data_IF_760474343706
#
_entry.id   IF_760474343706
#
_cell.length_a   1.000
_cell.length_b   1.000
_cell.length_c   1.000
_cell.angle_alpha   90.00
_cell.angle_beta   90.00
_cell.angle_gamma   90.00
#
_symmetry.space_group_name_H-M   'P 1'
#
loop_
_entity.id
_entity.type
_entity.pdbx_description
1 polymer ?
#
# COMPACT_ATOMS: atom_id res chain seq x y z
N UNK A 1 20.43 7.51 -1.98
CA UNK A 1 18.84 7.64 -1.83
C UNK A 1 18.17 8.33 -3.20
N UNK A 2 16.95 8.20 -2.72
CA UNK A 2 15.79 8.67 -4.20
C UNK A 2 16.14 8.01 -5.84
N UNK A 3 17.32 7.07 -6.05
CA UNK A 3 17.75 6.33 -6.81
C UNK A 3 16.64 5.79 -7.64
N UNK A 4 16.16 4.85 -6.56
CA UNK A 4 15.31 3.56 -6.87
C UNK A 4 14.15 3.33 -5.88
N UNK A 5 12.92 3.58 -5.85
CA UNK A 5 11.75 3.56 -4.74
C UNK A 5 11.33 2.11 -5.15
N UNK A 6 11.43 1.26 -4.27
CA UNK A 6 10.80 -0.38 -4.71
C UNK A 6 9.19 -0.42 -4.11
N UNK A 7 8.25 -0.36 -4.27
CA UNK A 7 6.74 -0.47 -4.04
C UNK A 7 6.06 -2.12 -3.96
N UNK A 8 5.34 -2.27 -3.47
CA UNK A 8 4.83 -3.46 -3.24
C UNK A 8 4.15 -3.86 -2.03
N UNK A 9 3.02 -4.74 -2.49
CA UNK A 9 1.89 -4.82 -1.42
C UNK A 9 1.84 -5.96 -0.63
N UNK A 10 1.54 -5.95 0.92
CA UNK A 10 1.83 -7.27 1.58
C UNK A 10 -0.10 -7.81 2.09
N UNK A 11 0.10 -9.06 1.60
CA UNK A 11 -1.04 -9.32 1.56
C UNK A 11 -1.55 -10.48 2.99
N UNK A 12 -1.06 -10.55 4.36
CA UNK A 12 -0.54 -11.20 5.37
C UNK A 12 -1.86 -11.23 5.95
N UNK A 13 -2.65 -10.33 6.15
CA UNK A 13 -3.47 -9.69 6.96
C UNK A 13 -5.38 -9.91 5.61
N UNK A 14 -4.76 -9.87 3.97
CA UNK A 14 -6.06 -9.51 3.34
C UNK A 14 -7.65 -10.36 3.50
N UNK A 15 -6.87 -11.40 3.84
CA UNK A 15 -7.90 -12.53 4.26
C UNK A 15 -9.22 -11.74 5.40
N UNK A 16 -8.98 -10.96 6.42
CA UNK A 16 -9.38 -10.39 7.72
C UNK A 16 -10.01 -9.19 7.06
N UNK A 17 -9.35 -8.56 5.80
CA UNK A 17 -10.36 -7.52 5.27
C UNK A 17 -8.75 -6.27 5.72
N UNK A 18 -7.56 -6.41 6.12
CA UNK A 18 -6.52 -5.41 5.96
C UNK A 18 -5.60 -5.41 4.98
N UNK A 19 -5.74 -4.57 4.41
CA UNK A 19 -4.55 -4.36 2.94
C UNK A 19 -3.48 -3.28 3.13
N UNK A 20 -2.32 -3.62 3.00
CA UNK A 20 -0.93 -2.93 3.57
C UNK A 20 0.06 -3.14 2.08
N UNK A 21 0.03 -1.71 1.74
CA UNK A 21 1.10 -1.50 0.77
C UNK A 21 2.40 -0.16 1.18
N UNK A 22 3.38 -0.38 0.64
CA UNK A 22 4.95 0.10 1.10
C UNK A 22 5.82 0.36 0.56
N UNK A 23 6.39 1.16 0.23
CA UNK A 23 7.61 1.41 -0.29
C UNK A 23 8.54 1.68 0.94
N UNK A 24 9.74 1.13 -0.32
CA UNK A 24 11.33 1.07 0.67
C UNK A 24 12.34 1.83 -0.49
N UNK A 25 13.09 2.72 -0.18
CA UNK A 25 14.50 3.67 -0.64
C UNK A 25 15.20 2.49 -0.89
N UNK A 26 16.08 2.15 -1.94
CA UNK A 26 16.71 1.24 -2.33
C UNK A 26 17.90 1.13 -1.88
N UNK A 27 18.25 2.51 -1.69
CA UNK A 27 19.52 2.45 -1.32
C UNK A 27 19.94 2.27 0.52
N UNK A 28 19.05 3.28 1.05
CA UNK A 28 19.13 3.69 2.56
C UNK A 28 18.24 2.76 3.45
N UNK A 29 17.41 1.78 2.78
CA UNK A 29 16.35 1.10 3.28
C UNK A 29 15.31 1.32 4.29
N UNK A 30 15.26 3.13 3.93
CA UNK A 30 14.03 3.98 4.31
C UNK A 30 12.57 3.66 4.27
N UNK A 31 12.00 3.50 4.94
CA UNK A 31 10.62 3.77 4.25
C UNK A 31 9.55 4.75 4.23
N UNK A 32 9.56 4.81 2.89
CA UNK A 32 9.24 6.11 2.53
C UNK A 32 7.66 6.89 2.49
N UNK A 33 6.91 5.41 2.53
CA UNK A 33 5.43 5.30 2.60
C UNK A 33 4.97 3.80 3.09
N UNK A 34 4.19 4.03 3.96
CA UNK A 34 3.28 2.68 4.06
C UNK A 34 1.56 3.49 3.91
N UNK A 35 1.25 2.22 3.48
CA UNK A 35 -0.26 2.31 3.22
C UNK A 35 -1.19 1.59 4.62
N UNK A 36 -2.34 1.36 5.33
CA UNK A 36 -3.10 0.26 5.50
C UNK A 36 -4.57 0.60 5.36
N UNK A 37 -5.39 -0.25 4.75
CA UNK A 37 -6.54 0.22 4.76
C UNK A 37 -7.39 -1.18 4.20
N UNK A 38 -8.35 -0.95 2.71
CA UNK A 38 -9.15 -1.78 2.26
C UNK A 38 -8.88 -2.14 1.14
N UNK A 39 -7.94 -1.85 0.36
CA UNK A 39 -7.71 -1.13 -1.17
C UNK A 39 -6.44 -1.29 -1.48
N UNK A 40 -5.38 -2.25 -1.27
CA UNK A 40 -3.54 -2.17 -1.95
C UNK A 40 -3.36 -2.39 -3.52
N UNK A 41 -4.55 -2.94 -4.10
CA UNK A 41 -4.58 -3.43 -5.30
C UNK A 41 -5.15 -2.79 -6.41
N UNK A 42 -5.77 -1.35 -6.57
CA UNK A 42 -5.91 -0.67 -7.01
C UNK A 42 -5.25 0.62 -7.76
N UNK A 43 -5.36 0.80 -8.70
CA UNK A 43 -4.39 1.60 -9.37
C UNK A 43 -4.77 3.20 -9.19
N UNK A 44 -5.99 3.05 -8.79
CA UNK A 44 -6.35 4.18 -8.07
C UNK A 44 -5.93 5.14 -6.41
N UNK A 45 -6.02 3.95 -5.75
CA UNK A 45 -5.59 3.60 -4.29
C UNK A 45 -3.78 4.07 -4.62
N UNK A 46 -3.45 2.67 -5.01
CA UNK A 46 -1.62 2.85 -4.85
C UNK A 46 -1.19 4.27 -5.39
N UNK A 47 -1.81 4.96 -6.95
CA UNK A 47 -1.70 6.27 -7.47
C UNK A 47 -1.99 7.32 -6.40
N UNK A 48 -3.09 7.43 -5.51
CA UNK A 48 -3.15 8.65 -4.68
C UNK A 48 -2.49 8.26 -3.41
N UNK A 49 -2.08 7.10 -2.67
CA UNK A 49 -0.90 7.10 -1.79
C UNK A 49 0.32 7.70 -2.37
N UNK A 50 0.72 7.16 -3.79
CA UNK A 50 2.42 7.74 -4.42
C UNK A 50 1.96 9.38 -4.46
N UNK A 51 0.62 10.34 -4.42
CA UNK A 51 0.14 11.54 -4.60
C UNK A 51 0.76 12.50 -3.48
N UNK A 52 -0.14 11.08 -2.37
CA UNK A 52 -0.21 12.14 -0.83
C UNK A 52 1.51 12.11 -0.56
N UNK A 53 2.10 10.91 -0.86
CA UNK A 53 3.39 11.29 -1.05
C UNK A 53 4.59 12.69 -1.06
N UNK A 54 4.32 12.81 -2.70
CA UNK A 54 4.79 13.99 -3.52
C UNK A 54 4.19 15.17 -2.76
N UNK A 55 3.21 15.15 -2.25
CA UNK A 55 2.51 16.30 -1.88
C UNK A 55 3.30 16.62 -0.30
N UNK A 56 3.71 15.80 0.33
CA UNK A 56 4.09 16.10 1.51
C UNK A 56 5.84 16.05 1.57
N UNK A 57 6.46 15.86 0.26
CA UNK A 57 8.19 15.53 0.55
C UNK A 57 8.01 17.42 -0.91
N UNK A 58 7.39 17.21 -1.56
CA UNK A 58 7.36 18.12 -3.03
C UNK A 58 8.42 17.50 -3.70
N UNK A 59 8.83 16.10 -3.34
CA UNK A 59 10.54 15.44 -4.21
C UNK A 59 9.64 13.92 -4.81
N UNK A 60 10.04 13.91 -6.08
CA UNK A 60 9.98 12.51 -6.44
C UNK A 60 11.18 11.92 -6.75
N UNK A 61 11.27 10.35 -6.25
CA UNK A 61 12.54 9.45 -7.30
C UNK A 61 12.65 9.74 -8.53
N UNK A 62 14.18 9.03 -9.10
CA UNK A 62 14.43 8.70 -10.23
C UNK A 62 13.55 7.30 -11.18
N UNK A 63 13.39 6.87 -10.13
CA UNK A 63 13.01 5.33 -10.89
C UNK A 63 11.85 4.71 -9.37
N UNK A 64 10.86 4.28 -10.16
CA UNK A 64 9.79 3.52 -10.00
C UNK A 64 10.38 1.95 -9.65
N UNK A 65 10.08 1.41 -8.80
CA UNK A 65 9.84 -0.24 -9.11
C UNK A 65 9.27 -1.04 -8.61
N UNK A 66 8.47 -2.05 -9.64
CA UNK A 66 7.28 -3.10 -8.51
C UNK A 66 7.96 -4.21 -9.19
N UNK A 67 7.46 -5.87 -8.29
CA UNK A 67 7.59 -6.73 -8.87
C UNK A 67 6.31 -6.76 -10.07
N UNK A 68 6.96 -8.17 -11.02
CA UNK A 68 6.01 -8.23 -11.90
C UNK A 68 5.12 -9.75 -11.09
N UNK A 69 4.23 -9.14 -10.55
CA UNK A 69 3.22 -10.34 -10.43
C UNK A 69 3.48 -11.83 -10.83
N UNK A 70 3.10 -13.03 -10.59
CA UNK A 70 3.01 -13.81 -11.85
C UNK A 70 2.14 -13.29 -13.08
N UNK A 71 2.50 -13.61 -14.31
CA UNK A 71 1.52 -13.41 -15.22
C UNK A 71 0.79 -14.22 -15.27
N UNK A 72 0.72 -15.18 -14.84
CA UNK A 72 -0.33 -16.55 -14.83
C UNK A 72 -1.41 -16.16 -14.58
N UNK A 73 -1.71 -15.08 -13.74
CA UNK A 73 -3.07 -14.54 -13.09
C UNK A 73 -3.11 -13.38 -13.78
N UNK A 74 -3.92 -13.48 -14.86
CA UNK A 74 -4.27 -12.31 -16.06
C UNK A 74 -3.22 -11.23 -16.14
N UNK A 75 -2.76 -11.08 -17.20
CA UNK A 75 -1.76 -9.37 -17.83
C UNK A 75 -2.71 -8.76 -17.51
N UNK A 76 -4.44 -8.50 -17.08
CA UNK A 76 -4.68 -7.40 -16.63
C UNK A 76 -4.70 -6.81 -15.06
N UNK A 77 -4.64 -7.41 -14.01
CA UNK A 77 -4.84 -7.68 -12.55
C UNK A 77 -3.18 -6.51 -12.18
N UNK A 78 -2.23 -7.02 -12.64
CA UNK A 78 -0.85 -6.75 -12.45
C UNK A 78 -0.68 -5.17 -13.22
N UNK A 79 -0.71 -5.19 -14.41
CA UNK A 79 -1.17 -3.63 -15.16
C UNK A 79 -2.47 -3.05 -14.89
N UNK A 80 -3.09 -2.93 -14.20
CA UNK A 80 -4.32 -2.44 -13.22
C UNK A 80 -4.08 -1.92 -12.14
N UNK A 81 -2.73 -2.09 -11.83
CA UNK A 81 -2.37 -1.80 -9.78
C UNK A 81 -1.45 -0.45 -10.41
N UNK A 82 -0.34 -0.81 -10.58
CA UNK A 82 0.18 0.24 -11.00
C UNK A 82 0.60 1.53 -12.03
N UNK A 83 -0.59 1.03 -13.36
CA UNK A 83 -0.33 2.05 -14.31
C UNK A 83 -0.59 3.59 -14.13
N UNK A 84 -1.69 3.78 -13.35
CA UNK A 84 -1.77 5.15 -13.09
C UNK A 84 -0.76 5.82 -12.55
N UNK A 85 0.29 4.92 -11.17
CA UNK A 85 1.35 5.61 -10.84
C UNK A 85 2.21 5.92 -11.56
N UNK A 86 2.18 4.61 -12.68
CA UNK A 86 3.83 5.00 -13.72
C UNK A 86 3.69 6.21 -14.47
N UNK A 87 2.00 5.97 -14.86
CA UNK A 87 2.06 7.37 -15.74
C UNK A 87 2.01 9.07 -14.98
N UNK A 88 1.45 8.92 -13.84
CA UNK A 88 1.63 10.26 -12.97
C UNK A 88 2.74 10.41 -12.43
N UNK A 89 3.51 9.80 -12.40
CA UNK A 89 5.42 9.79 -12.17
C UNK A 89 5.96 10.25 -13.55
N UNK A 90 5.78 9.37 -14.73
CA UNK A 90 5.97 9.68 -16.38
C UNK A 90 5.62 11.44 -16.26
N UNK A 91 4.88 11.90 -16.24
CA UNK A 91 3.68 13.14 -16.36
C UNK A 91 4.62 13.96 -15.56
N UNK A 92 4.98 13.74 -14.32
CA UNK A 92 5.55 14.54 -13.75
C UNK A 92 6.91 14.82 -13.84
N UNK A 93 7.69 13.82 -14.22
CA UNK A 93 8.98 13.75 -15.07
C UNK A 93 9.05 14.74 -16.42
N UNK A 94 8.10 14.41 -17.07
CA UNK A 94 8.04 15.32 -18.12
C UNK A 94 7.86 16.78 -18.38
N UNK A 95 6.96 16.98 -16.90
CA UNK A 95 6.62 18.62 -17.16
C UNK A 95 8.23 19.28 -16.72
N UNK A 96 9.60 18.31 -16.28
CA UNK A 96 11.03 19.08 -16.11
C UNK A 96 11.92 18.48 -16.89
N UNK A 97 11.40 17.67 -17.78
CA UNK A 97 12.11 16.85 -18.60
C UNK A 97 11.42 16.29 -20.00
N UNK A 98 10.90 17.11 -21.32
CA UNK A 98 9.80 16.44 -21.67
C UNK A 98 9.78 15.13 -22.78
N UNK A 99 11.11 14.75 -23.13
CA UNK A 99 12.15 13.96 -23.37
C UNK A 99 12.24 12.46 -23.04
N UNK A 100 11.99 12.03 -21.45
CA UNK A 100 12.38 11.04 -20.82
C UNK A 100 11.55 9.89 -20.83
N UNK A 101 12.08 9.06 -21.77
CA UNK A 101 11.74 7.97 -21.92
C UNK A 101 10.82 6.80 -20.37
N UNK A 102 9.89 6.02 -20.86
CA UNK A 102 9.59 5.52 -19.56
C UNK A 102 10.48 4.49 -19.10
N UNK A 103 11.53 4.05 -19.45
CA UNK A 103 12.43 3.09 -19.15
C UNK A 103 12.97 3.19 -18.00
N UNK A 104 13.53 4.87 -18.03
CA UNK A 104 13.98 5.96 -17.12
C UNK A 104 13.48 5.71 -15.95
N UNK A 105 11.62 5.89 -16.04
CA UNK A 105 10.94 6.74 -14.76
C UNK A 105 10.15 5.17 -14.14
N UNK A 106 10.79 4.71 -14.74
CA UNK A 106 9.67 3.13 -14.22
C UNK A 106 10.10 1.55 -14.78
N UNK A 107 10.40 0.93 -14.12
CA UNK A 107 10.41 -0.58 -14.02
C UNK A 107 9.88 -1.56 -13.63
N UNK A 108 9.73 -2.59 -14.09
CA UNK A 108 9.54 -3.99 -13.42
C UNK A 108 10.71 -4.99 -13.42
N UNK A 109 10.31 -5.99 -12.77
CA UNK A 109 11.36 -6.83 -12.52
C UNK A 109 10.69 -8.34 -11.96
N UNK A 110 11.35 -9.69 -11.74
CA UNK A 110 10.97 -10.39 -10.59
C UNK A 110 11.05 -10.09 -9.66
N UNK A 111 10.63 -11.26 -8.73
CA UNK A 111 10.67 -11.29 -7.45
C UNK A 111 11.99 -10.90 -6.92
N UNK A 112 12.84 -11.54 -7.41
CA UNK A 112 14.82 -11.39 -7.28
C UNK A 112 15.06 -10.01 -7.42
N UNK A 113 14.01 -9.18 -7.48
CA UNK A 113 14.93 -7.62 -7.85
C UNK A 113 14.22 -6.91 -6.54
N UNK A 114 13.17 -7.35 -6.14
CA UNK A 114 12.28 -6.83 -4.87
C UNK A 114 12.55 -7.73 -3.60
N UNK A 115 13.66 -7.99 -3.43
CA UNK A 115 14.27 -8.63 -2.24
C UNK A 115 14.38 -7.71 -0.96
N UNK A 116 14.54 -6.36 -1.48
CA UNK A 116 14.49 -6.00 -0.43
C UNK A 116 13.27 -5.49 0.63
N UNK A 117 12.01 -4.93 -0.27
CA UNK A 117 10.81 -4.87 0.76
C UNK A 117 10.42 -5.69 0.62
N UNK A 118 10.59 -7.19 0.33
CA UNK A 118 10.21 -8.46 0.75
C UNK A 118 11.04 -8.63 1.90
N UNK A 119 12.31 -8.69 1.96
CA UNK A 119 13.18 -8.87 3.18
C UNK A 119 12.68 -7.48 3.92
N UNK A 120 12.09 -6.79 4.65
CA UNK A 120 11.70 -5.62 4.93
C UNK A 120 9.87 -6.48 5.78
N UNK A 121 9.57 -6.91 4.60
CA UNK A 121 8.37 -7.73 4.98
C UNK A 121 8.46 -8.52 5.72
N UNK A 122 8.69 -10.14 5.80
CA UNK A 122 9.54 -10.95 6.68
C UNK A 122 10.05 -10.38 8.10
N UNK A 123 10.54 -9.09 8.53
CA UNK A 123 11.05 -8.26 9.37
C UNK A 123 9.72 -7.95 9.95
N UNK A 124 9.09 -7.29 8.94
CA UNK A 124 7.45 -6.40 9.64
C UNK A 124 6.53 -7.73 9.97
N UNK A 125 6.57 -8.48 9.08
CA UNK A 125 6.07 -10.02 10.27
C UNK A 125 6.34 -10.10 11.32
N UNK A 126 7.24 -10.94 11.39
CA UNK A 126 8.29 -11.53 12.35
C UNK A 126 7.75 -10.77 13.59
N UNK A 127 7.89 -8.88 13.35
CA UNK A 127 7.73 -8.08 14.49
C UNK A 127 6.34 -7.80 15.21
N UNK A 128 5.43 -7.57 14.30
CA UNK A 128 4.14 -6.97 14.40
C UNK A 128 2.70 -7.62 13.50
N UNK A 129 2.94 -7.96 12.19
CA UNK A 129 1.72 -8.29 11.36
C UNK A 129 1.56 -10.21 11.95
N UNK A 130 2.21 -10.81 12.65
CA UNK A 130 2.43 -12.30 12.80
C UNK A 130 1.34 -12.55 14.04
N UNK A 131 1.80 -11.42 15.24
CA UNK A 131 0.91 -11.36 16.29
C UNK A 131 -1.05 -11.58 16.02
N UNK A 132 -1.24 -9.84 14.98
CA UNK A 132 -2.10 -9.73 14.47
C UNK A 132 -3.07 -11.67 13.91
N UNK A 133 -1.85 -11.84 12.98
CA UNK A 133 -2.45 -13.02 12.04
C UNK A 133 -3.21 -14.12 12.76
N UNK A 134 -2.19 -14.64 13.95
CA UNK A 134 -2.18 -15.43 15.03
C UNK A 134 -3.47 -15.22 15.98
N UNK A 135 -3.52 -14.02 16.25
CA UNK A 135 -4.97 -13.76 16.78
C UNK A 135 -6.46 -13.61 16.22
N UNK A 136 -6.10 -13.41 14.45
CA UNK A 136 -7.24 -13.39 14.12
C UNK A 136 -7.84 -14.74 13.61
N UNK A 137 -6.26 -15.71 13.03
CA UNK A 137 -6.95 -17.42 12.77
C UNK A 137 -7.75 -17.58 14.01
N UNK A 138 -7.27 -17.52 15.22
CA UNK A 138 -7.96 -18.34 16.22
C UNK A 138 -9.02 -17.55 16.65
N UNK A 139 -9.54 -16.39 16.28
CA UNK A 139 -11.10 -16.13 16.16
C UNK A 139 -11.87 -16.70 14.86
N UNK A 140 -11.33 -17.20 13.69
CA UNK A 140 -11.78 -18.02 12.61
C UNK A 140 -11.69 -19.92 13.30
N UNK A 141 -10.51 -20.36 13.90
CA UNK A 141 -10.89 -21.43 14.64
C UNK A 141 -12.15 -21.79 15.61
N UNK A 142 -12.44 -20.46 16.62
CA UNK A 142 -12.98 -20.85 16.93
C UNK A 142 -14.50 -20.14 16.60
N UNK A 143 -14.44 -19.90 15.48
CA UNK A 143 -16.17 -19.91 14.94
C UNK A 143 -16.78 -18.26 14.76
N UNK A 144 -15.72 -17.72 15.53
CA UNK A 144 -15.93 -15.97 15.26
C UNK A 144 -15.64 -15.15 14.03
N UNK A 145 -15.03 -16.21 12.91
CA UNK A 145 -15.17 -14.87 12.03
C UNK A 145 -14.83 -16.26 10.68
N UNK A 146 -15.84 -15.82 9.71
CA UNK A 146 -16.49 -16.25 8.47
C UNK A 146 -15.70 -15.94 7.00
N UNK A 147 -15.42 -14.72 7.30
CA UNK A 147 -14.80 -14.47 6.14
C UNK A 147 -15.76 -13.58 5.33
N UNK A 148 -16.74 -13.31 5.64
CA UNK A 148 -18.05 -12.39 5.17
C UNK A 148 -17.36 -10.84 5.30
N UNK A 149 -18.30 -10.59 4.18
CA UNK A 149 -18.12 -8.66 4.65
C UNK A 149 -17.92 -8.50 5.71
N UNK A 150 -19.79 -8.64 6.83
CA UNK A 150 -20.04 -8.02 7.92
C UNK A 150 -18.69 -8.83 9.05
N UNK A 151 -17.93 -9.63 8.98
CA UNK A 151 -17.36 -9.94 10.07
C UNK A 151 -16.02 -9.36 9.55
N UNK A 152 -15.44 -9.06 8.25
CA UNK A 152 -14.21 -7.71 8.14
C UNK A 152 -14.97 -6.34 8.33
N UNK A 153 -15.68 -6.24 8.11
CA UNK A 153 -16.39 -4.52 8.64
C UNK A 153 -16.21 -4.40 10.42
N UNK A 154 -16.20 -5.14 10.68
CA UNK A 154 -16.57 -5.23 12.62
C UNK A 154 -15.37 -5.13 12.80
N UNK A 155 -14.54 -6.22 12.02
CA UNK A 155 -12.77 -6.10 12.43
C UNK A 155 -12.37 -5.22 11.94
N UNK A 156 -12.42 -4.13 11.16
CA UNK A 156 -11.73 -2.76 10.43
C UNK A 156 -12.34 -1.68 11.02
N UNK A 157 -13.74 -1.77 11.61
CA UNK A 157 -14.05 -0.76 12.76
C UNK A 157 -12.97 -1.26 14.12
N UNK A 158 -13.11 -2.32 14.84
CA UNK A 158 -12.33 -2.35 16.22
C UNK A 158 -10.70 -2.25 15.57
N UNK A 159 -9.96 -2.66 15.16
CA UNK A 159 -8.61 -2.57 14.71
C UNK A 159 -8.09 -2.11 13.75
N UNK A 160 -8.74 -1.71 12.83
CA UNK A 160 -7.50 -0.69 11.51
C UNK A 160 -6.81 0.55 12.36
N UNK A 161 -7.30 1.39 13.26
CA UNK A 161 -6.47 2.21 13.69
C UNK A 161 -5.16 1.78 14.90
N UNK A 162 -5.51 0.78 15.65
CA UNK A 162 -4.67 -0.16 16.75
C UNK A 162 -3.81 -0.67 15.37
N UNK A 163 -4.03 -1.19 14.36
CA UNK A 163 -2.90 -1.88 13.00
C UNK A 163 -2.48 -0.83 12.71
N UNK A 164 -2.94 0.32 11.93
CA UNK A 164 -2.12 1.02 11.62
C UNK A 164 -1.41 1.96 12.94
N UNK A 165 -1.59 2.04 13.72
CA UNK A 165 -0.53 2.82 14.58
C UNK A 165 0.40 1.63 15.19
N UNK A 166 0.28 0.48 15.12
CA UNK A 166 1.53 -0.40 15.12
C UNK A 166 1.88 -0.39 14.29
N UNK A 167 1.70 -0.37 13.29
CA UNK A 167 2.48 -0.85 12.07
C UNK A 167 3.24 0.05 11.58
N UNK A 168 2.90 1.79 12.34
CA UNK A 168 3.65 3.37 11.93
C UNK A 168 4.42 3.10 12.98
N UNK A 169 4.08 2.72 14.19
CA UNK A 169 5.57 2.47 15.56
C UNK A 169 6.51 2.01 14.87
N UNK A 170 6.20 0.64 14.31
CA UNK A 170 7.20 -0.04 13.98
C UNK A 170 8.33 0.29 12.80
N UNK A 171 7.42 1.60 11.98
CA UNK A 171 8.11 2.06 10.79
C UNK A 171 9.29 3.18 11.56
N UNK A 172 8.67 3.72 12.65
CA UNK A 172 9.47 4.98 13.19
C UNK A 172 11.12 4.00 13.66
N UNK A 173 10.50 3.12 14.80
CA UNK A 173 11.88 2.30 15.23
C UNK A 173 12.53 2.10 13.80
N UNK A 174 11.94 1.02 12.62
CA UNK A 174 12.97 0.72 11.59
C UNK A 174 13.66 2.12 11.04
N UNK A 175 12.84 2.54 10.51
CA UNK A 175 13.92 4.47 10.11
C UNK A 175 14.59 4.57 10.77
N UNK A 176 14.58 4.64 12.47
CA UNK A 176 15.75 4.97 13.44
C UNK A 176 16.67 4.36 13.84
N UNK A 177 16.46 2.91 13.64
CA UNK A 177 17.43 1.97 13.97
C UNK A 177 18.81 1.76 12.84
N UNK A 178 19.82 1.62 13.76
CA UNK A 178 20.89 1.47 12.82
C UNK A 178 21.13 -0.09 12.17
N UNK A 179 21.06 -0.32 10.76
CA UNK A 179 21.61 -1.18 10.06
C UNK A 179 22.88 -1.34 11.11
N UNK A 180 23.43 -2.79 11.06
CA UNK A 180 24.33 -3.48 11.61
C UNK A 180 24.89 -3.97 10.16
N UNK A 181 26.68 -3.62 10.30
CA UNK A 181 27.50 -4.33 9.46
C UNK A 181 26.98 -5.82 9.29
N UNK A 182 27.16 -6.31 7.85
CA UNK A 182 27.09 -7.82 7.86
C UNK A 182 28.23 -7.87 6.55
N UNK A 183 29.08 -8.88 6.67
CA UNK A 183 30.27 -9.23 6.28
C UNK A 183 29.44 -9.59 4.96
N UNK A 184 29.10 -10.80 4.52
CA UNK A 184 28.44 -11.22 3.08
C UNK A 184 27.34 -10.52 2.50
N UNK A 185 27.24 -9.20 2.99
CA UNK A 185 25.91 -8.39 2.40
C UNK A 185 26.76 -6.70 2.01
N UNK A 186 27.89 -6.55 2.91
CA UNK A 186 28.29 -5.29 2.56
C UNK A 186 28.20 -4.60 1.05
N UNK A 187 28.31 -5.59 -0.13
CA UNK A 187 28.31 -4.85 -1.44
C UNK A 187 26.65 -4.37 -1.70
N UNK A 188 25.74 -4.52 -0.62
CA UNK A 188 24.35 -4.20 -1.31
C UNK A 188 23.78 -3.60 -0.02
N UNK A 189 23.95 -3.48 1.20
CA UNK A 189 23.63 -3.06 2.82
C UNK A 189 24.46 -2.65 3.09
N UNK A 190 24.15 -0.69 3.19
CA UNK A 190 24.98 -0.03 3.75
C UNK A 190 24.53 -0.08 5.04
N UNK A 191 25.83 0.21 5.91
CA UNK A 191 25.69 0.65 7.65
C UNK A 191 25.15 1.57 7.81
N UNK A 192 24.13 2.15 8.50
CA UNK A 192 23.97 3.49 9.09
C UNK A 192 22.11 3.10 9.66
N UNK A 193 21.82 4.56 9.90
CA UNK A 193 20.33 4.48 10.51
C UNK A 193 19.77 4.91 9.25
N UNK A 194 18.46 4.21 8.72
CA UNK A 194 17.77 4.65 7.32
C UNK A 194 17.20 6.16 7.12
N UNK A 195 16.71 6.42 8.44
CA UNK A 195 16.76 7.60 8.15
C UNK A 195 18.15 8.96 7.74
N UNK A 196 18.51 8.72 8.41
CA UNK A 196 20.49 9.73 8.51
C UNK A 196 20.88 9.40 6.61
N UNK A 197 20.84 8.11 6.41
CA UNK A 197 20.81 7.97 4.90
C UNK A 197 20.43 8.16 3.88
N UNK A 198 18.46 8.35 3.89
CA UNK A 198 17.69 8.71 3.44
C UNK A 198 18.02 10.24 3.27
N UNK A 199 17.96 10.92 4.41
CA UNK A 199 17.93 12.77 5.09
C UNK A 199 19.63 13.24 4.39
N UNK A 200 20.32 12.54 4.96
CA UNK A 200 21.67 13.13 5.41
C UNK A 200 22.64 12.07 4.44
N UNK A 201 22.51 11.52 3.27
CA UNK A 201 23.65 10.55 2.56
C UNK A 201 25.09 11.88 2.79
N UNK A 202 25.88 10.97 3.16
CA UNK A 202 27.29 11.53 3.72
C UNK A 202 28.24 10.94 2.40
N UNK A 203 27.99 9.89 2.03
CA UNK A 203 28.21 9.13 0.43
C UNK A 203 27.21 9.36 -0.24
N UNK A 204 27.28 9.77 -1.86
CA UNK A 204 26.38 9.33 -2.73
C UNK A 204 25.60 10.60 -3.28
N UNK A 205 25.06 10.23 -4.61
CA UNK A 205 24.40 11.24 -4.86
C UNK A 205 22.80 11.34 -4.57
N UNK A 206 21.95 12.34 -4.06
CA UNK A 206 20.30 12.56 -3.72
C UNK A 206 20.42 12.67 -5.13
N UNK A 207 19.45 11.83 -5.25
CA UNK A 207 19.13 11.60 -6.71
C UNK A 207 16.94 11.94 -7.09
N UNK A 208 16.20 12.74 -5.12
CA UNK A 208 15.46 13.73 -6.17
C UNK A 208 15.26 14.75 -6.81
N UNK A 209 13.93 14.72 -7.40
CA UNK A 209 13.70 16.13 -7.95
C UNK A 209 12.86 16.51 -7.90
N UNK A 210 12.68 17.68 -7.35
CA UNK A 210 11.15 18.76 -7.40
C UNK A 210 10.10 18.59 -8.44
N UNK A 211 9.15 18.44 -7.67
CA UNK A 211 7.64 18.34 -8.15
C UNK A 211 7.19 19.03 -9.04
N UNK A 212 6.58 19.26 -10.42
CA UNK A 212 5.85 20.28 -10.83
C UNK A 212 4.43 20.79 -9.98
N UNK A 213 4.13 21.46 -9.30
CA UNK A 213 3.16 21.61 -8.03
C UNK A 213 2.06 21.82 -8.56
N UNK A 214 1.85 22.38 -9.96
CA UNK A 214 0.74 22.71 -10.92
C UNK A 214 0.11 21.20 -11.77
N UNK A 215 1.20 20.63 -11.91
CA UNK A 215 1.14 19.10 -13.24
C UNK A 215 0.31 18.50 -11.47
N UNK A 216 1.20 18.16 -9.94
CA UNK A 216 0.99 17.41 -9.50
C UNK A 216 -0.75 17.94 -8.77
N UNK A 217 -1.04 19.28 -8.59
CA UNK A 217 -2.49 19.24 -8.53
C UNK A 217 -3.38 18.96 -9.60
N UNK A 218 -2.86 18.97 -10.38
CA UNK A 218 -3.91 18.52 -11.73
C UNK A 218 -4.01 16.33 -11.71
N UNK A 219 -3.02 16.09 -11.55
CA UNK A 219 -3.30 15.02 -10.83
C UNK A 219 -4.51 14.05 -9.41
N UNK A 220 -3.71 14.84 -8.63
CA UNK A 220 -4.26 15.11 -7.72
C UNK A 220 -5.77 15.33 -7.59
N UNK A 221 -6.30 15.84 -8.28
CA UNK A 221 -7.99 16.49 -9.05
C UNK A 221 -8.30 15.31 -9.77
N UNK A 222 -7.69 14.11 -10.60
CA UNK A 222 -8.08 13.06 -10.88
C UNK A 222 -8.60 11.55 -10.12
N UNK A 223 -8.00 12.11 -9.08
CA UNK A 223 -8.20 11.10 -7.92
C UNK A 223 -8.83 11.77 -6.55
N UNK A 224 -9.32 13.31 -6.59
CA UNK A 224 -10.36 13.76 -5.47
C UNK A 224 -11.11 12.78 -4.82
N UNK A 225 -12.16 12.25 -5.50
CA UNK A 225 -13.11 11.35 -5.14
C UNK A 225 -13.09 10.02 -4.45
N UNK A 226 -11.91 9.70 -4.21
CA UNK A 226 -11.46 8.70 -3.47
C UNK A 226 -10.96 8.59 -2.13
N UNK A 227 -11.69 8.27 -0.91
CA UNK A 227 -11.11 8.81 0.26
C UNK A 227 -9.86 7.64 0.82
N UNK A 228 -8.53 7.86 0.18
CA UNK A 228 -7.62 6.84 1.18
C UNK A 228 -7.40 6.49 2.54
N UNK A 229 -8.29 7.11 3.58
CA UNK A 229 -7.97 6.67 4.77
C UNK A 229 -9.52 6.57 5.24
N UNK A 230 -10.66 6.10 4.81
CA UNK A 230 -11.86 5.93 4.86
C UNK A 230 -11.83 4.20 4.12
N UNK A 231 -12.26 3.52 5.49
CA UNK A 231 -12.33 2.15 5.02
C UNK A 231 -13.84 1.82 5.80
N UNK A 232 -14.65 2.45 6.69
CA UNK A 232 -16.34 2.09 6.17
C UNK A 232 -16.70 3.55 6.19
N UNK A 233 -17.73 3.41 5.47
CA UNK A 233 -18.43 4.76 5.63
C UNK A 233 -18.95 5.43 6.70
N UNK A 234 -19.52 6.61 6.98
CA UNK A 234 -19.69 7.27 8.31
C UNK A 234 -20.94 6.55 8.81
N UNK A 235 -21.76 6.53 7.81
CA UNK A 235 -23.05 5.74 8.51
C UNK A 235 -22.74 4.63 9.59
N UNK A 236 -21.90 3.65 8.81
CA UNK A 236 -21.56 2.52 9.64
C UNK A 236 -20.81 2.94 10.61
N UNK A 237 -19.86 3.57 10.48
CA UNK A 237 -18.84 3.78 11.34
C UNK A 237 -19.67 4.25 12.38
N UNK A 238 -20.78 5.26 12.72
CA UNK A 238 -21.95 5.57 13.47
C UNK A 238 -22.30 4.87 14.27
N UNK A 239 -23.30 4.10 13.33
CA UNK A 239 -23.78 2.66 13.81
C UNK A 239 -23.11 1.81 14.61
N UNK A 240 -22.06 1.42 14.38
CA UNK A 240 -21.56 0.28 14.93
C UNK A 240 -20.67 0.99 16.39
N UNK A 241 -20.37 2.48 16.68
CA UNK A 241 -20.15 3.02 17.94
C UNK A 241 -21.16 2.95 18.76
N UNK A 242 -22.41 3.33 17.87
CA UNK A 242 -23.89 3.61 18.85
C UNK A 242 -24.01 1.89 19.42
N UNK A 243 -23.71 1.20 18.82
CA UNK A 243 -24.16 -0.31 19.26
C UNK A 243 -23.16 -0.91 20.37
N UNK A 244 -21.74 -0.78 20.01
CA UNK A 244 -20.54 -0.54 21.58
C UNK A 244 -20.98 0.36 22.90
N UNK A 245 -21.39 1.56 22.76
CA UNK A 245 -21.84 2.15 23.73
C UNK A 245 -22.98 1.83 24.28
N UNK A 246 -24.26 0.94 23.74
CA UNK A 246 -25.26 0.69 23.95
C UNK A 246 -25.07 -0.75 25.33
N UNK A 247 -24.24 -1.13 25.00
CA UNK A 247 -23.50 -2.19 26.06
C UNK A 247 -21.88 -1.74 26.84
N UNK A 248 -21.61 -0.21 26.89
CA UNK A 248 -20.42 0.43 27.61
C UNK A 248 -19.30 -0.35 27.09
N UNK A 249 -19.22 -0.44 26.12
CA UNK A 249 -18.01 -0.66 25.44
C UNK A 249 -17.34 0.70 25.12
N UNK A 250 -16.33 0.76 24.64
CA UNK A 250 -15.32 2.07 24.23
C UNK A 250 -15.40 2.05 22.57
N UNK A 251 -15.24 3.14 21.60
CA UNK A 251 -15.02 3.13 20.64
C UNK A 251 -13.73 2.75 20.37
N UNK A 252 -12.77 2.62 21.14
CA UNK A 252 -11.42 2.76 20.67
C UNK A 252 -11.01 1.82 21.85
N UNK A 253 -10.06 0.73 21.34
CA UNK A 253 -9.57 -0.06 22.33
C UNK A 253 -7.66 -0.02 22.02
N UNK A 254 -6.93 -0.05 23.19
CA UNK A 254 -5.80 -0.18 23.18
C UNK A 254 -5.58 -1.52 22.82
N UNK A 255 -4.01 -2.06 22.66
CA UNK A 255 -3.77 -3.92 21.90
C UNK A 255 -3.99 -4.92 23.44
N UNK A 256 -3.74 -3.75 24.67
CA UNK A 256 -3.58 -4.11 25.82
C UNK A 256 -4.75 -4.68 26.17
N UNK A 257 -6.10 -3.86 26.15
CA UNK A 257 -7.24 -3.81 26.40
C UNK A 257 -7.83 -5.26 26.27
N UNK A 258 -8.30 -6.30 27.30
CA UNK A 258 -8.98 -7.52 27.04
C UNK A 258 -10.20 -7.35 26.55
N UNK A 259 -10.78 -6.51 26.59
CA UNK A 259 -12.24 -6.15 26.07
C UNK A 259 -12.50 -6.34 24.62
N UNK A 260 -11.35 -6.23 23.93
CA UNK A 260 -11.69 -5.52 22.56
C UNK A 260 -11.76 -6.83 22.04
N UNK A 261 -12.08 -7.81 22.96
CA UNK A 261 -12.30 -9.55 21.83
C UNK A 261 -13.65 -9.20 21.97
N UNK A 262 -14.29 -9.06 23.32
CA UNK A 262 -15.82 -9.53 23.80
C UNK A 262 -16.10 -8.39 22.74
N UNK A 263 -16.09 -6.85 22.72
CA UNK A 263 -16.64 -6.13 21.85
C UNK A 263 -17.13 -6.69 20.34
N UNK A 264 -15.72 -7.00 20.19
CA UNK A 264 -15.61 -7.73 18.94
C UNK A 264 -16.58 -8.89 18.61
N UNK A 265 -16.95 -9.47 19.61
CA UNK A 265 -17.85 -11.15 19.50
C UNK A 265 -19.14 -9.81 19.50
N UNK A 266 -19.31 -9.16 20.98
CA UNK A 266 -20.85 -8.27 20.57
C UNK A 266 -21.27 -7.65 19.80
N UNK A 267 -19.95 -6.72 18.99
CA UNK A 267 -20.66 -5.58 17.97
C UNK A 267 -20.92 -6.72 17.02
N UNK A 268 -20.30 -8.25 16.25
CA UNK A 268 -20.58 -9.03 14.99
C UNK A 268 -21.78 -9.40 15.04
N UNK A 269 -22.63 -10.05 16.42
CA UNK A 269 -23.77 -10.57 16.77
C UNK A 269 -24.89 -9.71 16.63
N UNK A 270 -24.66 -8.13 17.22
CA UNK A 270 -25.51 -7.28 17.22
C UNK A 270 -25.63 -6.88 16.03
N UNK A 271 -24.58 -6.70 15.03
CA UNK A 271 -24.95 -6.07 13.37
C UNK A 271 -25.07 -7.56 12.74
N UNK A 272 -25.27 -8.90 13.20
CA UNK A 272 -25.77 -9.86 12.94
C UNK A 272 -27.68 -9.87 12.86
N UNK A 273 -27.54 -9.49 13.67
CA UNK A 273 -29.25 -9.59 14.65
C UNK A 273 -29.91 -8.44 13.49
N UNK A 274 -28.96 -6.95 13.65
CA UNK A 274 -29.75 -5.57 12.71
C UNK A 274 -30.05 -5.92 11.39
N UNK A 275 -28.87 -6.98 11.08
CA UNK A 275 -29.18 -7.33 9.10
C UNK A 275 -30.45 -8.40 9.04
N UNK A 276 -30.56 -9.06 10.18
CA UNK A 276 -31.66 -10.04 10.17
C UNK A 276 -32.74 -9.43 10.73
N UNK A 277 -33.01 -8.14 11.42
CA UNK A 277 -34.51 -7.54 11.16
C UNK A 277 -34.86 -6.48 10.09
N UNK A 278 -34.03 -6.58 8.79
CA UNK A 278 -33.77 -5.81 8.26
C UNK A 278 -33.14 -4.62 7.80
N UNK A 279 -32.41 -4.46 8.83
CA UNK A 279 -31.14 -3.37 8.49
C UNK A 279 -30.40 -3.45 7.89
N UNK A 280 -29.45 -2.52 7.31
CA UNK A 280 -28.87 -2.46 5.95
C UNK A 280 -27.38 -2.04 6.23
N UNK A 281 -26.19 -2.99 5.76
CA UNK A 281 -24.90 -2.69 6.00
C UNK A 281 -24.33 -2.11 4.15
N UNK A 282 -24.12 -1.11 4.19
CA UNK A 282 -23.80 -0.80 3.28
C UNK A 282 -22.19 -0.70 2.99
N UNK A 283 -21.02 -1.74 2.71
CA UNK A 283 -19.62 -1.61 3.04
C UNK A 283 -19.17 -0.42 1.51
N UNK A 284 -17.58 -0.03 1.72
CA UNK A 284 -17.30 1.18 1.55
C UNK A 284 -16.81 0.57 -0.02
N UNK A 285 -17.20 0.77 -1.11
CA UNK A 285 -17.20 0.27 -2.10
C UNK A 285 -15.41 0.35 -2.93
N UNK A 286 -15.09 -0.25 -3.48
CA UNK A 286 -13.56 -0.81 -3.74
C UNK A 286 -13.86 0.47 -4.96
N UNK A 287 -12.39 1.33 -5.27
CA UNK A 287 -12.61 2.01 -6.20
C UNK A 287 -12.06 1.34 -7.70
N UNK A 288 -13.27 1.59 -8.26
CA UNK A 288 -13.30 0.54 -9.72
C UNK A 288 -12.83 1.47 -10.89
N UNK A 289 -12.95 2.92 -10.82
CA UNK A 289 -13.17 4.20 -11.75
C UNK A 289 -11.81 3.74 -12.86
N UNK A 290 -10.40 3.30 -12.34
CA UNK A 290 -8.87 3.63 -12.84
C UNK A 290 -9.09 2.22 -14.48
N UNK A 291 -9.66 1.00 -13.79
CA UNK A 291 -9.39 0.23 -14.39
C UNK A 291 -9.91 0.17 -16.11
N UNK A 292 -10.87 0.70 -16.50
CA UNK A 292 -11.28 0.83 -17.51
C UNK A 292 -10.65 2.11 -18.98
N UNK A 293 -10.38 3.00 -17.90
CA UNK A 293 -9.60 4.05 -19.08
C UNK A 293 -8.35 4.28 -19.49
N UNK A 294 -7.68 3.47 -18.78
CA UNK A 294 -6.37 3.00 -18.66
C UNK A 294 -5.83 1.90 -19.49
N UNK A 295 -6.33 1.15 -19.36
CA UNK A 295 -6.37 -0.02 -20.33
C UNK A 295 -6.23 -0.28 -21.40
N UNK A 296 -6.96 0.48 -22.17
CA UNK A 296 -7.66 0.87 -23.42
C UNK A 296 -5.72 1.64 -24.00
N UNK A 297 -5.60 2.68 -23.22
CA UNK A 297 -4.36 3.81 -24.09
C UNK A 297 -3.51 3.07 -23.22
N UNK A 298 -3.00 2.48 -22.81
CA UNK A 298 -1.59 1.15 -22.24
C UNK A 298 -1.28 0.43 -22.85
N UNK A 299 -2.34 -0.51 -23.56
CA UNK A 299 -2.73 -1.13 -24.64
C UNK A 299 -2.21 -0.55 -25.77
N UNK A 300 -2.70 0.56 -26.24
CA UNK A 300 -2.43 1.21 -27.51
C UNK A 300 -1.08 1.88 -27.33
N UNK A 301 0.14 2.20 -26.42
CA UNK A 301 1.29 2.62 -26.07
C UNK A 301 2.07 1.38 -26.43
N UNK A 302 1.69 0.13 -25.89
CA UNK A 302 2.85 -1.37 -26.05
C UNK A 302 1.92 -1.83 -27.22
N UNK A 303 0.84 -1.84 -27.72
CA UNK A 303 0.81 -2.33 -29.13
C UNK A 303 1.58 -2.31 -29.86
N UNK A 304 2.49 -0.83 -29.88
CA UNK A 304 3.63 0.03 -30.98
C UNK A 304 4.90 -0.24 -30.24
N UNK A 305 5.13 -0.75 -29.25
CA UNK A 305 6.38 -1.30 -28.83
C UNK A 305 6.81 -2.64 -29.24
N UNK A 306 5.67 -3.35 -29.38
CA UNK A 306 5.85 -5.04 -29.69
C UNK A 306 6.08 -5.19 -31.18
N UNK A 307 5.48 -4.03 -31.79
CA UNK A 307 5.77 -4.12 -33.28
C UNK A 307 6.91 -3.69 -33.74
N UNK A 308 7.73 -2.78 -33.12
CA UNK A 308 9.26 -2.56 -33.48
C UNK A 308 10.14 -3.61 -32.81
N UNK A 309 9.96 -4.26 -31.60
CA UNK A 309 10.67 -5.59 -31.08
C UNK A 309 10.69 -6.50 -32.38
N UNK A 310 9.81 -7.02 -32.75
CA UNK A 310 9.40 -8.05 -33.84
C UNK A 310 9.90 -7.85 -35.25
N UNK A 311 10.08 -6.28 -35.74
CA UNK A 311 10.91 -5.84 -37.02
C UNK A 311 11.82 -6.01 -36.88
N UNK A 312 12.72 -6.01 -35.80
CA UNK A 312 14.27 -5.96 -35.66
C UNK A 312 14.87 -7.18 -35.44
N UNK A 313 13.57 -8.15 -34.88
CA UNK A 313 14.42 -9.41 -35.32
C UNK A 313 13.96 -10.20 -37.00
N UNK A 314 13.80 -9.84 -37.33
CA UNK A 314 13.42 -10.56 -38.96
C UNK A 314 14.95 -10.02 -39.89
N UNK A 315 15.51 -8.90 -39.26
CA UNK A 315 16.33 -8.50 -40.24
C UNK A 315 17.63 -8.11 -39.34
N UNK A 316 18.39 -9.55 -39.39
CA UNK A 316 19.55 -9.62 -38.52
C UNK A 316 20.09 -11.26 -38.83
#
# INVERSE_FOLDING_TARGET
PNRVLSIDGHDKLSHFGFEIYGAIDAYSRYIVWCYVGISNRTAVSVNKQYLRLLRTTLHMPKLIHSDKGNFLNTISSIILEIVLLAESHLTLWRANRPDLPFQKAYSYGKSTKNQRIEAWWNILTEAQTQEWKTYFAKLELDGYFNGGETDKSCLQYLYMDLIRSHIYRFIEVHNSHPIRFQRNREHYLLTGQPFLMYYYPQSGKNYQEKVDEKVLEALEKKVENYNLDEYLPESIYLLYGRFLQEDGYPNIFAYSDPRHKDAYIYLRDRVSQYIADGGQVHLASRPAGAAEWIAAEWIAVHKTHKIEIHRGSLIG
#
